data_IF_729246132370
#
_entry.id   IF_729246132370
#
_cell.length_a   1.000
_cell.length_b   1.000
_cell.length_c   1.000
_cell.angle_alpha   90.00
_cell.angle_beta   90.00
_cell.angle_gamma   90.00
#
_symmetry.space_group_name_H-M   'P 1'
#
loop_
_entity.id
_entity.type
_entity.pdbx_description
1 polymer ?
#
# COMPACT_ATOMS: atom_id res chain seq x y z
N UNK A 1 -7.10 9.28 3.02
CA UNK A 1 -6.84 8.96 1.35
C UNK A 1 -5.57 9.96 1.12
N UNK A 2 -4.84 9.46 0.49
CA UNK A 2 -4.15 9.69 -0.73
C UNK A 2 -4.52 11.30 -1.29
N UNK A 3 -3.47 12.37 -1.20
CA UNK A 3 -4.27 13.36 -2.14
C UNK A 3 -4.32 13.43 -4.04
N UNK A 4 -4.73 13.83 -4.19
CA UNK A 4 -5.27 13.81 -6.23
C UNK A 4 -3.47 14.06 -6.25
N UNK A 5 -2.79 14.55 -6.11
CA UNK A 5 -1.22 15.51 -6.38
C UNK A 5 -0.08 14.13 -6.17
N UNK A 6 -0.92 13.24 -5.04
CA UNK A 6 0.45 12.15 -4.81
C UNK A 6 -0.39 10.87 -5.88
N UNK A 7 -1.50 10.91 -6.25
CA UNK A 7 -1.81 9.87 -6.63
C UNK A 7 -1.47 10.24 -8.45
N UNK A 8 -1.55 11.57 -9.21
CA UNK A 8 -1.02 11.60 -10.12
C UNK A 8 0.55 11.50 -10.48
N UNK A 9 1.09 12.11 -8.97
CA UNK A 9 2.72 11.55 -9.36
C UNK A 9 2.69 10.54 -9.21
N UNK A 10 2.34 9.09 -8.42
CA UNK A 10 2.39 7.73 -7.90
C UNK A 10 2.40 7.34 -9.14
N UNK A 11 1.07 7.31 -9.92
CA UNK A 11 1.02 6.70 -11.31
C UNK A 11 1.41 7.05 -12.73
N UNK A 12 2.18 8.08 -12.47
CA UNK A 12 3.31 8.53 -13.57
C UNK A 12 4.48 8.12 -13.06
N UNK A 13 4.96 7.93 -12.15
CA UNK A 13 6.26 7.15 -11.69
C UNK A 13 6.31 5.55 -12.10
N UNK A 14 5.06 4.98 -11.55
CA UNK A 14 4.90 3.66 -11.97
C UNK A 14 5.40 3.30 -13.25
N UNK A 15 4.37 4.16 -13.90
CA UNK A 15 4.72 3.80 -15.76
C UNK A 15 6.11 4.16 -16.04
N UNK A 16 7.25 5.67 -15.55
CA UNK A 16 8.29 5.33 -15.88
C UNK A 16 9.12 4.65 -15.60
N UNK A 17 9.47 3.84 -14.25
CA UNK A 17 9.92 2.80 -13.72
C UNK A 17 9.80 1.65 -14.69
N UNK A 18 8.46 0.96 -14.98
CA UNK A 18 8.14 -0.11 -15.71
C UNK A 18 6.73 0.49 -16.39
N UNK A 19 6.27 0.21 -17.86
CA UNK A 19 5.02 1.40 -18.56
C UNK A 19 3.67 0.27 -18.02
N UNK A 20 3.30 0.61 -18.18
CA UNK A 20 1.31 0.35 -17.67
C UNK A 20 1.29 -0.14 -19.92
N UNK A 21 2.22 -0.20 -20.45
CA UNK A 21 2.01 -0.78 -21.59
C UNK A 21 2.67 -2.12 -21.64
N UNK A 22 2.12 -3.37 -22.17
CA UNK A 22 2.66 -4.28 -22.42
C UNK A 22 3.43 -5.18 -23.24
N UNK A 23 2.16 -4.95 -24.83
CA UNK A 23 2.31 -5.45 -25.83
C UNK A 23 1.20 -4.87 -26.79
N UNK A 24 1.49 -4.05 -28.08
CA UNK A 24 0.49 -4.36 -28.89
C UNK A 24 -0.44 -5.99 -29.39
N UNK A 25 -1.34 -5.96 -30.29
CA UNK A 25 -1.95 -6.58 -31.10
C UNK A 25 -2.21 -6.10 -32.52
N UNK A 26 -2.28 -6.94 -33.74
CA UNK A 26 -2.75 -6.53 -34.74
C UNK A 26 -4.35 -5.93 -34.56
N UNK A 27 -4.57 -4.54 -34.73
CA UNK A 27 -5.56 -3.90 -34.83
C UNK A 27 -6.10 -3.16 -33.99
N UNK A 28 -4.95 -3.32 -33.00
CA UNK A 28 -4.96 -2.38 -31.72
C UNK A 28 -4.44 -0.68 -31.93
N UNK A 29 -4.66 0.35 -31.57
CA UNK A 29 -3.99 1.76 -31.26
C UNK A 29 -3.87 2.30 -29.53
N UNK A 30 -2.98 1.23 -29.21
CA UNK A 30 -2.91 1.46 -27.31
C UNK A 30 -2.35 3.18 -27.51
N UNK A 31 -3.14 4.01 -26.50
CA UNK A 31 -3.10 5.37 -26.40
C UNK A 31 -2.96 5.70 -24.46
N UNK A 32 -2.05 5.98 -24.00
CA UNK A 32 -1.89 6.33 -22.56
C UNK A 32 -1.79 7.64 -22.40
N UNK A 33 -2.08 8.08 -21.01
CA UNK A 33 -1.27 9.62 -20.55
C UNK A 33 -2.14 10.04 -19.35
N UNK A 34 -1.27 11.24 -18.53
CA UNK A 34 -1.49 11.06 -17.00
C UNK A 34 -1.50 12.82 -16.71
N UNK A 35 -2.16 12.62 -16.05
CA UNK A 35 -2.39 14.31 -15.84
C UNK A 35 -1.03 14.68 -15.26
N UNK A 36 -0.36 14.46 -14.32
CA UNK A 36 1.03 14.98 -14.11
C UNK A 36 1.86 15.45 -14.92
N UNK A 37 1.70 14.74 -15.87
CA UNK A 37 3.07 15.41 -17.13
C UNK A 37 2.06 16.12 -18.13
N UNK A 38 0.70 16.13 -18.29
CA UNK A 38 0.02 17.08 -19.39
C UNK A 38 -0.45 15.95 -20.43
N UNK A 39 0.08 14.70 -20.59
CA UNK A 39 0.22 13.95 -21.79
C UNK A 39 -1.17 13.24 -21.85
N UNK A 40 -2.27 13.58 -21.19
CA UNK A 40 -3.77 13.10 -21.76
C UNK A 40 -4.58 13.09 -23.30
N UNK A 41 -4.62 12.39 -23.92
CA UNK A 41 -5.30 12.64 -24.90
C UNK A 41 -6.35 13.25 -24.94
N UNK A 42 -6.42 14.81 -25.04
CA UNK A 42 -7.63 15.28 -25.32
C UNK A 42 -8.88 14.79 -25.78
N UNK A 43 -8.71 13.98 -27.44
CA UNK A 43 -9.86 13.80 -28.15
C UNK A 43 -10.41 12.81 -27.32
N UNK A 44 -9.38 11.82 -26.89
CA UNK A 44 -10.25 10.71 -25.85
C UNK A 44 -10.98 11.08 -24.47
N UNK A 45 -10.05 12.27 -23.98
CA UNK A 45 -10.78 12.36 -22.74
C UNK A 45 -12.17 13.20 -23.00
N UNK A 46 -12.44 14.14 -24.25
CA UNK A 46 -13.80 14.39 -24.53
C UNK A 46 -14.62 13.27 -24.79
N UNK A 47 -14.38 12.16 -25.83
CA UNK A 47 -15.01 11.01 -26.16
C UNK A 47 -15.25 10.47 -24.69
N UNK A 48 -14.66 10.44 -23.59
CA UNK A 48 -14.64 9.76 -22.44
C UNK A 48 -16.19 10.34 -21.61
N UNK A 49 -15.80 11.44 -21.33
CA UNK A 49 -16.53 12.47 -20.67
C UNK A 49 -18.46 12.13 -21.52
N UNK A 50 -18.34 12.08 -22.96
CA UNK A 50 -19.51 11.98 -23.63
C UNK A 50 -20.10 10.88 -22.88
N UNK A 51 -19.40 9.64 -22.71
CA UNK A 51 -20.33 8.35 -22.62
C UNK A 51 -20.68 8.40 -21.10
N UNK A 52 -20.63 9.23 -20.09
CA UNK A 52 -21.30 9.27 -19.11
C UNK A 52 -20.48 8.36 -18.16
N UNK A 53 -19.52 7.98 -18.51
CA UNK A 53 -18.78 6.17 -17.53
C UNK A 53 -18.20 6.50 -16.73
N UNK A 54 -17.24 7.88 -16.53
CA UNK A 54 -16.58 8.54 -15.19
C UNK A 54 -17.95 9.53 -14.83
N UNK A 55 -18.01 9.31 -13.48
CA UNK A 55 -19.04 10.00 -12.44
C UNK A 55 -18.43 11.34 -11.65
N UNK A 56 -16.83 11.59 -11.76
CA UNK A 56 -15.94 12.37 -11.76
C UNK A 56 -15.26 13.77 -12.62
N UNK A 57 -15.19 14.54 -11.78
CA UNK A 57 -14.90 15.58 -12.72
C UNK A 57 -13.94 15.33 -14.01
N UNK A 58 -14.01 16.30 -15.21
CA UNK A 58 -12.89 16.27 -16.14
C UNK A 58 -11.16 16.12 -15.67
N UNK A 59 -10.84 17.02 -14.37
CA UNK A 59 -10.22 17.19 -13.70
C UNK A 59 -9.83 16.15 -13.25
N UNK A 60 -10.81 15.37 -12.66
CA UNK A 60 -9.78 14.58 -11.36
C UNK A 60 -9.68 12.93 -12.11
N UNK A 61 -9.55 12.46 -14.02
CA UNK A 61 -9.28 11.62 -14.16
C UNK A 61 -7.49 12.14 -13.99
N UNK A 62 -7.03 10.92 -13.17
CA UNK A 62 -5.31 11.08 -13.20
C UNK A 62 -4.48 10.44 -14.27
N UNK A 63 -4.93 9.08 -15.05
CA UNK A 63 -4.27 8.40 -15.71
C UNK A 63 -5.50 8.30 -16.48
N UNK A 64 -4.93 7.40 -18.03
CA UNK A 64 -6.17 7.19 -18.73
C UNK A 64 -4.40 5.98 -19.73
N UNK A 65 -5.50 4.52 -19.60
CA UNK A 65 -5.17 3.19 -20.14
C UNK A 65 -6.08 2.77 -21.59
N UNK A 66 -6.30 3.49 -22.63
CA UNK A 66 -7.32 2.89 -23.90
C UNK A 66 -6.62 2.58 -24.76
N UNK A 67 -7.97 1.95 -25.98
CA UNK A 67 -7.14 1.45 -27.29
C UNK A 67 -7.94 2.28 -28.24
N UNK A 68 -7.12 2.79 -28.89
CA UNK A 68 -8.17 3.52 -29.80
C UNK A 68 -8.60 3.14 -30.98
N UNK A 69 -10.07 2.60 -31.36
CA UNK A 69 -10.67 2.29 -32.31
C UNK A 69 -11.75 2.74 -32.88
N UNK A 70 -12.95 3.07 -31.73
CA UNK A 70 -14.08 3.58 -32.42
C UNK A 70 -14.86 3.98 -30.97
N UNK A 71 -14.59 3.80 -29.67
CA UNK A 71 -14.91 4.07 -28.35
C UNK A 71 -13.77 4.19 -27.18
N UNK A 72 -14.15 4.86 -26.12
CA UNK A 72 -13.43 5.19 -25.21
C UNK A 72 -13.05 3.69 -24.70
N UNK A 73 -12.93 2.47 -25.27
CA UNK A 73 -12.52 1.16 -24.67
C UNK A 73 -11.08 1.70 -23.80
N UNK A 74 -11.15 1.15 -22.40
CA UNK A 74 -9.40 1.41 -21.47
C UNK A 74 -9.45 1.31 -19.97
N UNK A 75 -8.84 1.32 -19.06
CA UNK A 75 -8.89 1.27 -18.39
C UNK A 75 -8.61 3.13 -17.32
N UNK A 76 -9.24 3.74 -16.91
CA UNK A 76 -9.41 4.92 -16.10
C UNK A 76 -9.16 5.06 -14.97
N UNK A 77 -8.09 6.39 -14.57
CA UNK A 77 -7.97 6.10 -13.06
C UNK A 77 -8.10 7.93 -12.90
N UNK A 78 -9.34 7.98 -11.78
CA UNK A 78 -9.53 9.06 -10.98
C UNK A 78 -8.40 8.98 -9.73
N UNK A 79 -8.46 10.23 -8.61
CA UNK A 79 -8.21 10.27 -7.90
C UNK A 79 -9.78 9.63 -6.57
N UNK A 80 -10.53 9.43 -6.95
CA UNK A 80 -11.10 8.29 -6.15
C UNK A 80 -11.25 6.60 -6.42
N UNK A 81 -11.17 6.47 -7.50
CA UNK A 81 -11.74 5.21 -8.66
C UNK A 81 -10.89 4.67 -9.46
N UNK A 82 -10.76 3.47 -9.73
CA UNK A 82 -10.48 2.94 -11.14
C UNK A 82 -12.22 2.24 -12.02
N UNK A 83 -11.53 2.92 -13.02
CA UNK A 83 -12.96 2.41 -13.79
C UNK A 83 -12.25 1.23 -15.36
N UNK A 84 -12.82 0.58 -15.70
CA UNK A 84 -13.05 -0.76 -16.62
C UNK A 84 -14.02 -0.22 -17.41
N UNK A 85 -13.62 0.19 -18.65
CA UNK A 85 -14.57 -0.20 -19.94
C UNK A 85 -14.00 -0.58 -21.02
N UNK A 86 -13.91 -2.11 -21.14
CA UNK A 86 -13.27 -3.27 -22.04
C UNK A 86 -14.25 -4.29 -22.53
N UNK A 87 -14.59 -4.30 -23.94
CA UNK A 87 -15.22 -4.91 -24.64
C UNK A 87 -14.09 -6.73 -24.48
N UNK A 88 -12.86 -6.30 -24.61
CA UNK A 88 -11.98 -7.45 -24.11
C UNK A 88 -11.28 -8.08 -22.84
N UNK A 89 -12.37 -7.17 -21.99
CA UNK A 89 -11.90 -7.86 -20.48
C UNK A 89 -13.35 -8.17 -20.17
N UNK A 90 -12.83 -9.62 -19.08
CA UNK A 90 -14.10 -10.45 -18.98
C UNK A 90 -15.68 -9.72 -18.13
N UNK A 91 -15.01 -8.51 -17.45
CA UNK A 91 -15.87 -7.71 -16.85
C UNK A 91 -16.10 -6.15 -17.65
N UNK A 92 -17.05 -6.69 -18.27
CA UNK A 92 -16.85 -5.59 -19.64
C UNK A 92 -16.76 -3.69 -19.24
N UNK A 93 -17.33 -3.83 -17.96
CA UNK A 93 -17.82 -2.49 -17.46
C UNK A 93 -17.84 -2.18 -15.96
N UNK A 94 -17.26 -1.33 -15.36
CA UNK A 94 -17.36 -1.68 -13.55
C UNK A 94 -16.64 -0.33 -13.10
N UNK A 95 -16.69 0.43 -11.95
CA UNK A 95 -16.49 1.29 -11.22
C UNK A 95 -15.99 0.66 -9.79
N UNK A 96 -14.76 0.96 -9.61
CA UNK A 96 -14.29 0.41 -8.28
C UNK A 96 -13.78 1.75 -7.26
N UNK A 97 -14.55 2.49 -6.31
CA UNK A 97 -13.72 3.34 -5.77
C UNK A 97 -12.66 2.71 -4.46
N UNK A 98 -11.48 3.38 -4.32
CA UNK A 98 -10.04 2.67 -3.98
C UNK A 98 -10.69 2.61 -2.20
N UNK A 99 -11.44 3.18 -1.60
CA UNK A 99 -11.88 3.25 -0.49
C UNK A 99 -12.58 1.74 -0.18
N UNK A 100 -13.28 1.27 -1.35
CA UNK A 100 -14.27 0.29 -1.03
C UNK A 100 -13.61 -1.08 -1.51
N UNK A 101 -11.96 -0.72 -2.00
CA UNK A 101 -11.12 -2.05 -1.73
C UNK A 101 -11.15 -2.86 -0.57
N UNK A 102 -11.41 -4.00 -0.73
CA UNK A 102 -11.19 -5.10 0.83
C UNK A 102 -9.78 -6.20 -0.01
N UNK A 103 -9.70 -6.19 -0.87
CA UNK A 103 -9.04 -7.83 -1.23
C UNK A 103 -8.77 -7.36 -2.48
N UNK A 104 -7.13 -7.51 -2.97
CA UNK A 104 -6.12 -7.30 -4.49
C UNK A 104 -5.78 -8.69 -4.56
N UNK A 105 -6.04 -9.57 -5.39
CA UNK A 105 -5.10 -10.84 -5.79
C UNK A 105 -4.91 -10.90 -7.26
N UNK A 106 -3.56 -11.17 -7.60
CA UNK A 106 -2.99 -10.61 -8.64
C UNK A 106 -2.21 -12.27 -8.85
N UNK A 107 -2.67 -13.04 -9.80
CA UNK A 107 -2.17 -13.86 -10.65
C UNK A 107 -0.73 -13.44 -11.56
N UNK A 108 0.05 -14.17 -11.17
CA UNK A 108 1.65 -13.90 -12.14
C UNK A 108 1.78 -14.37 -13.00
N UNK A 109 0.97 -15.38 -13.42
CA UNK A 109 1.49 -16.45 -14.22
C UNK A 109 1.60 -15.87 -15.95
N UNK A 110 2.48 -15.62 -16.96
CA UNK A 110 2.43 -15.23 -18.00
C UNK A 110 1.44 -15.82 -18.92
N UNK A 111 0.67 -14.78 -19.83
CA UNK A 111 -0.14 -15.09 -20.98
C UNK A 111 -1.55 -14.94 -20.45
N UNK A 112 -1.96 -15.80 -18.67
CA UNK A 112 -3.17 -16.13 -18.31
C UNK A 112 -3.17 -14.55 -16.92
N UNK A 113 -2.13 -14.08 -16.89
CA UNK A 113 -2.05 -12.74 -15.78
C UNK A 113 -3.68 -12.24 -15.77
N UNK A 114 -4.01 -12.22 -14.35
CA UNK A 114 -5.32 -12.05 -13.54
C UNK A 114 -5.26 -11.07 -12.69
N UNK A 115 -6.04 -9.76 -12.49
CA UNK A 115 -5.98 -9.40 -11.31
C UNK A 115 -7.33 -9.22 -10.87
N UNK A 116 -7.79 -9.53 -9.67
CA UNK A 116 -9.13 -9.34 -9.25
C UNK A 116 -8.52 -8.60 -8.45
N UNK A 117 -10.31 -7.54 -7.84
CA UNK A 117 -10.28 -6.48 -7.44
C UNK A 117 -11.75 -7.18 -6.27
N UNK A 118 -11.74 -7.23 -4.60
CA UNK A 118 -12.64 -7.59 -3.97
C UNK A 118 -13.30 -6.78 -3.16
N UNK A 119 -14.10 -6.21 -3.22
CA UNK A 119 -14.80 -4.83 -2.83
C UNK A 119 -15.09 -5.25 -1.32
N UNK A 120 -15.77 -4.33 -0.39
CA UNK A 120 -15.99 -4.67 0.97
C UNK A 120 -17.68 -5.26 1.39
N UNK A 121 -18.72 -4.47 0.03
CA UNK A 121 -19.84 -5.68 -0.23
C UNK A 121 -19.53 -7.21 -0.88
N UNK A 122 -18.24 -7.43 -0.48
CA UNK A 122 -17.75 -8.68 -1.43
C UNK A 122 -18.35 -8.61 -2.84
N UNK A 123 -18.72 -8.08 -3.71
CA UNK A 123 -18.62 -8.12 -5.47
C UNK A 123 -16.99 -8.47 -5.61
N UNK A 124 -16.94 -9.18 -6.39
CA UNK A 124 -15.51 -9.50 -7.11
C UNK A 124 -15.44 -8.76 -8.81
N UNK A 125 -14.61 -7.93 -9.20
CA UNK A 125 -14.20 -7.64 -10.47
C UNK A 125 -12.89 -7.89 -10.97
N UNK A 126 -12.79 -8.54 -12.05
CA UNK A 126 -11.63 -9.28 -12.63
C UNK A 126 -11.30 -8.06 -13.75
N UNK A 127 -10.00 -7.78 -14.28
CA UNK A 127 -8.77 -7.13 -14.87
C UNK A 127 -8.24 -8.51 -15.86
N UNK A 128 -8.11 -9.24 -16.65
CA UNK A 128 -7.85 -10.17 -17.75
C UNK A 128 -7.45 -9.56 -18.98
N UNK A 129 -7.42 -8.66 -18.90
CA UNK A 129 -7.30 -7.42 -20.19
C UNK A 129 -5.36 -7.51 -20.72
N UNK A 130 -5.08 -7.91 -22.20
CA UNK A 130 -3.85 -8.53 -22.49
C UNK A 130 -2.70 -7.29 -22.74
N UNK A 131 -3.16 -5.81 -23.27
CA UNK A 131 -2.80 -4.54 -23.17
C UNK A 131 -1.78 -3.65 -22.16
N UNK A 132 -2.68 -4.37 -20.94
CA UNK A 132 -2.24 -3.55 -19.73
C UNK A 132 -1.77 -4.40 -18.93
N UNK A 133 -0.45 -3.77 -17.98
CA UNK A 133 0.12 -4.51 -17.08
C UNK A 133 -0.94 -4.84 -15.65
N UNK A 134 -1.76 -5.42 -15.23
CA UNK A 134 -2.17 -5.78 -14.28
C UNK A 134 -1.42 -5.71 -12.93
N UNK A 135 0.05 -6.25 -13.27
CA UNK A 135 0.98 -6.19 -12.48
C UNK A 135 0.94 -4.53 -11.32
N UNK A 136 1.03 -3.50 -12.74
CA UNK A 136 1.02 -1.96 -12.37
C UNK A 136 -0.03 -1.23 -11.65
N UNK A 137 -0.87 -2.04 -12.30
CA UNK A 137 -2.44 -1.54 -11.57
C UNK A 137 -2.43 -2.27 -10.33
N UNK A 138 -2.37 -3.91 -10.03
CA UNK A 138 -2.29 -4.09 -8.85
C UNK A 138 -1.20 -2.82 -8.11
N UNK A 139 0.01 -3.02 -8.36
CA UNK A 139 0.64 -1.77 -7.20
C UNK A 139 -0.23 -0.96 -7.01
N UNK A 140 -0.27 0.19 -8.13
CA UNK A 140 -1.10 1.69 -7.91
C UNK A 140 -2.39 1.68 -7.02
N UNK A 141 -3.42 0.26 -7.25
CA UNK A 141 -4.66 -0.12 -6.48
C UNK A 141 -3.82 -0.09 -5.24
N UNK A 142 -3.12 -0.67 -4.36
CA UNK A 142 -2.45 -1.32 -3.41
C UNK A 142 -1.99 0.47 -2.43
N UNK A 143 -1.24 0.89 -3.53
CA UNK A 143 -0.98 2.57 -2.81
C UNK A 143 -2.23 3.34 -2.40
N UNK A 144 -3.36 2.99 -3.62
CA UNK A 144 -4.21 4.14 -3.65
C UNK A 144 -5.19 3.81 -2.61
N UNK A 145 -5.99 2.24 -2.37
CA UNK A 145 -6.45 2.00 -1.31
C UNK A 145 -5.99 2.23 0.01
N UNK A 146 -4.36 2.16 -0.11
CA UNK A 146 -4.36 2.08 1.58
C UNK A 146 -3.73 0.65 1.88
N UNK A 147 -3.97 -0.55 1.66
CA UNK A 147 -3.52 -1.40 1.72
C UNK A 147 -2.06 -2.37 1.55
N UNK A 148 -0.99 -1.23 0.93
CA UNK A 148 -0.16 -1.70 1.20
C UNK A 148 0.63 -2.91 1.29
N UNK A 149 -0.22 -4.48 0.65
CA UNK A 149 0.58 -5.68 0.58
C UNK A 149 0.87 -6.19 -0.45
N UNK A 150 2.45 -5.54 -0.53
CA UNK A 150 3.14 -5.08 -1.33
C UNK A 150 4.58 -6.72 -1.24
N UNK A 151 3.84 -7.75 -2.46
CA UNK A 151 5.27 -8.89 -2.51
C UNK A 151 6.77 -7.99 -2.81
N UNK A 152 7.46 -9.14 -2.80
CA UNK A 152 8.90 -8.85 -3.32
C UNK A 152 9.38 -7.87 -4.22
N UNK A 153 8.53 -8.41 -5.82
CA UNK A 153 8.71 -8.13 -6.76
C UNK A 153 7.60 -6.70 -6.74
N UNK A 154 6.67 -6.17 -6.20
CA UNK A 154 6.15 -4.80 -6.00
C UNK A 154 7.20 -4.05 -5.32
N UNK A 155 8.00 -4.64 -4.22
CA UNK A 155 9.24 -3.87 -3.69
C UNK A 155 9.77 -3.68 -4.59
N UNK A 156 10.18 -4.44 -5.25
CA UNK A 156 11.33 -4.27 -6.32
C UNK A 156 10.75 -3.07 -7.49
N UNK A 157 9.29 -3.00 -8.12
CA UNK A 157 9.42 -1.97 -8.57
C UNK A 157 9.49 -0.44 -7.66
N UNK A 158 9.12 -0.34 -6.76
CA UNK A 158 8.94 1.00 -6.10
C UNK A 158 10.27 1.23 -5.59
N UNK A 159 11.29 0.53 -5.44
CA UNK A 159 13.01 0.92 -5.46
C UNK A 159 13.18 1.31 -6.94
N UNK A 160 12.39 1.30 -7.82
CA UNK A 160 13.01 2.06 -9.38
C UNK A 160 11.98 3.57 -9.21
N UNK A 161 10.84 3.36 -8.64
CA UNK A 161 10.11 4.51 -8.84
C UNK A 161 10.80 5.86 -8.18
N UNK A 162 11.24 6.71 -8.69
CA UNK A 162 11.85 8.07 -8.06
C UNK A 162 10.82 8.94 -6.79
N UNK A 163 10.86 8.22 -5.83
CA UNK A 163 9.97 8.87 -4.99
C UNK A 163 10.37 10.07 -4.14
N UNK A 164 11.77 9.96 -4.64
CA UNK A 164 12.46 11.62 -3.69
C UNK A 164 11.54 12.90 -4.40
N UNK A 165 11.14 12.76 -5.55
CA UNK A 165 10.08 13.84 -6.18
C UNK A 165 8.52 13.77 -5.69
N UNK A 166 8.73 13.19 -4.65
CA UNK A 166 6.95 13.13 -4.05
C UNK A 166 7.13 13.67 -2.40
N UNK A 167 8.19 14.20 -1.93
CA UNK A 167 8.31 14.43 -0.56
C UNK A 167 8.25 16.42 -0.61
N UNK A 168 8.80 16.73 -2.07
CA UNK A 168 9.05 18.21 -2.44
C UNK A 168 7.87 18.94 -2.06
N UNK A 169 7.07 18.38 -1.68
CA UNK A 169 5.72 19.84 -1.29
C UNK A 169 5.27 19.27 -0.24
N UNK A 170 5.01 20.23 0.58
CA UNK A 170 4.96 20.68 2.38
C UNK A 170 3.69 19.79 2.83
N UNK A 171 2.61 19.61 2.45
CA UNK A 171 1.35 18.57 2.92
C UNK A 171 1.29 17.06 1.96
N UNK A 172 2.18 16.87 0.96
CA UNK A 172 2.63 15.66 0.06
C UNK A 172 3.50 15.27 0.98
N UNK A 173 4.23 15.63 1.56
CA UNK A 173 5.69 15.12 2.35
C UNK A 173 5.69 14.19 3.29
N UNK A 174 4.16 13.86 4.32
CA UNK A 174 3.86 12.63 5.14
C UNK A 174 3.62 11.52 4.54
N UNK A 175 2.37 11.72 3.47
CA UNK A 175 2.23 10.60 2.93
C UNK A 175 3.29 9.55 2.33
N UNK A 176 3.97 10.63 1.30
CA UNK A 176 5.07 10.36 0.37
C UNK A 176 5.95 9.78 1.65
N UNK A 177 6.38 10.46 2.62
CA UNK A 177 7.32 10.10 4.03
C UNK A 177 7.23 8.83 4.29
N UNK A 178 5.42 8.14 4.32
CA UNK A 178 5.23 7.21 4.97
C UNK A 178 5.62 6.06 3.90
N UNK A 179 5.31 5.90 2.80
CA UNK A 179 5.37 5.29 1.92
C UNK A 179 6.52 4.84 1.38
N UNK A 180 7.29 6.19 1.48
CA UNK A 180 9.05 6.30 1.35
C UNK A 180 9.83 5.38 2.33
N UNK A 181 9.24 5.54 3.73
CA UNK A 181 9.79 5.68 5.00
C UNK A 181 9.41 4.03 4.83
N UNK A 182 8.91 3.27 4.79
CA UNK A 182 8.02 1.90 5.09
C UNK A 182 8.76 0.83 3.93
N UNK A 183 8.73 1.50 2.46
CA UNK A 183 9.58 0.77 1.36
C UNK A 183 11.02 0.91 1.60
N UNK A 184 11.60 2.23 1.78
CA UNK A 184 13.13 2.43 2.06
C UNK A 184 13.92 1.92 3.55
N UNK A 185 12.87 1.70 4.36
CA UNK A 185 13.43 0.66 5.79
C UNK A 185 13.17 -0.88 5.32
N UNK A 186 11.96 -1.31 5.04
CA UNK A 186 12.18 -2.58 4.70
C UNK A 186 13.08 -3.15 3.19
N UNK A 187 13.38 -2.29 2.77
CA UNK A 187 14.20 -2.46 1.62
C UNK A 187 15.83 -2.06 2.06
N UNK A 188 16.48 -1.29 2.66
CA UNK A 188 17.89 -1.21 3.36
C UNK A 188 17.95 -2.74 4.35
N UNK A 189 17.15 -2.88 5.37
CA UNK A 189 16.94 -3.99 6.27
C UNK A 189 17.08 -5.52 5.36
N UNK A 190 16.36 -5.65 4.60
CA UNK A 190 16.51 -6.82 3.25
C UNK A 190 18.30 -7.15 3.11
N UNK A 191 18.50 -5.34 2.96
CA UNK A 191 20.03 -5.23 2.05
C UNK A 191 20.72 -5.82 3.30
N UNK A 192 20.71 -5.71 4.51
CA UNK A 192 21.49 -6.04 5.24
C UNK A 192 21.18 -7.50 6.25
N UNK A 193 19.71 -7.93 6.08
CA UNK A 193 19.46 -9.40 6.53
C UNK A 193 20.11 -10.20 5.53
N UNK A 194 20.25 -10.04 4.28
CA UNK A 194 21.07 -10.77 3.88
C UNK A 194 22.43 -11.21 4.07
N UNK A 195 23.29 -10.09 4.69
CA UNK A 195 24.54 -10.09 4.87
C UNK A 195 24.46 -10.40 6.48
N UNK A 196 23.63 -10.12 7.23
CA UNK A 196 23.49 -9.87 9.05
C UNK A 196 23.54 -11.21 9.82
N UNK A 197 22.14 -11.74 9.77
CA UNK A 197 22.55 -12.47 11.31
C UNK A 197 20.93 -13.27 10.87
N UNK A 198 20.98 -14.79 11.75
CA UNK A 198 20.43 -15.45 12.07
C UNK A 198 19.18 -15.54 12.88
N UNK A 199 19.10 -14.56 13.78
CA UNK A 199 18.59 -14.23 14.71
C UNK A 199 17.22 -13.68 15.06
N UNK A 200 17.16 -12.83 13.83
CA UNK A 200 16.33 -10.90 13.94
C UNK A 200 15.65 -10.50 13.20
N UNK A 201 14.23 -11.24 12.87
CA UNK A 201 13.31 -10.53 11.73
C UNK A 201 12.43 -10.07 11.87
N UNK A 202 12.25 -9.77 13.93
CA UNK A 202 11.05 -8.90 14.29
C UNK A 202 10.86 -7.30 14.59
N UNK A 203 11.50 -6.70 15.11
CA UNK A 203 11.62 -5.19 15.58
C UNK A 203 11.60 -4.52 14.34
N UNK A 204 12.08 -4.39 13.31
CA UNK A 204 11.98 -3.70 12.46
C UNK A 204 10.90 -3.57 11.47
N UNK A 205 10.73 -4.85 10.85
CA UNK A 205 8.72 -5.02 10.28
C UNK A 205 7.77 -4.57 11.14
N UNK A 206 8.10 -4.79 12.55
CA UNK A 206 6.95 -4.21 13.24
C UNK A 206 7.06 -3.20 13.60
N UNK A 207 8.16 -2.13 13.69
CA UNK A 207 8.05 -0.82 13.52
C UNK A 207 7.45 0.06 12.24
N UNK A 208 8.09 -0.75 10.88
CA UNK A 208 7.08 -0.32 9.84
C UNK A 208 5.92 -0.82 10.00
N UNK A 209 5.18 -2.08 10.73
CA UNK A 209 3.79 -2.09 10.48
C UNK A 209 2.97 -1.16 11.55
N UNK A 210 3.65 -0.87 12.64
CA UNK A 210 3.73 0.44 13.75
C UNK A 210 3.21 1.52 12.95
N UNK A 211 3.99 2.45 11.98
CA UNK A 211 4.25 3.22 11.35
C UNK A 211 3.00 3.16 10.49
N UNK A 212 2.48 2.12 10.08
CA UNK A 212 1.52 2.16 9.23
C UNK A 212 0.22 2.11 9.74
N UNK A 213 0.21 1.29 11.20
CA UNK A 213 -0.93 1.76 11.96
C UNK A 213 -1.49 2.67 11.67
N UNK A 214 -0.70 3.70 12.37
CA UNK A 214 -0.79 4.94 12.54
C UNK A 214 -1.11 6.04 11.31
N UNK A 215 -0.72 5.68 10.58
CA UNK A 215 -1.10 6.13 8.85
C UNK A 215 -2.60 6.05 8.63
N UNK A 216 -3.19 4.73 8.80
CA UNK A 216 -4.01 3.86 8.01
C UNK A 216 -5.40 4.19 9.32
N UNK A 217 -5.00 4.97 10.59
CA UNK A 217 -5.92 5.82 11.83
C UNK A 217 -6.13 5.15 12.61
N UNK A 218 -5.45 3.72 12.86
CA UNK A 218 -5.70 2.56 14.18
C UNK A 218 -5.18 3.34 15.26
N UNK A 219 -5.51 3.12 16.33
CA UNK A 219 -4.66 3.45 17.70
C UNK A 219 -3.50 2.90 18.09
N UNK A 220 -2.59 2.62 17.44
CA UNK A 220 -1.63 1.77 17.86
C UNK A 220 -0.68 2.81 18.72
N UNK A 221 -0.52 2.41 20.28
CA UNK A 221 0.84 2.85 21.16
C UNK A 221 2.08 2.18 20.87
N UNK A 222 3.08 2.89 20.78
CA UNK A 222 4.30 1.90 20.57
C UNK A 222 4.55 2.28 22.38
N UNK A 223 4.82 0.85 22.76
CA UNK A 223 5.24 0.01 24.67
C UNK A 223 6.54 -0.34 24.05
N UNK A 224 7.65 0.68 24.26
CA UNK A 224 9.02 -0.42 23.76
C UNK A 224 10.13 1.04 23.32
N UNK A 225 9.73 2.08 23.71
CA UNK A 225 11.35 3.28 23.65
C UNK A 225 11.77 3.87 25.09
N UNK A 226 11.17 3.02 26.12
CA UNK A 226 12.35 3.03 26.90
C UNK A 226 13.22 2.21 27.24
N UNK A 227 14.71 2.73 27.03
CA UNK A 227 16.05 2.28 27.05
C UNK A 227 16.32 1.80 28.65
N UNK A 228 15.92 1.77 29.60
CA UNK A 228 15.50 1.39 30.86
C UNK A 228 16.53 0.20 31.48
N UNK A 229 17.63 0.18 31.72
CA UNK A 229 18.41 -1.19 31.85
C UNK A 229 18.09 -2.04 32.82
N UNK A 230 17.03 -1.63 33.07
CA UNK A 230 16.19 -2.60 34.40
C UNK A 230 14.71 -2.42 34.75
N UNK A 231 13.94 -2.11 33.32
CA UNK A 231 12.54 -2.11 33.70
C UNK A 231 11.37 -3.16 33.31
N UNK A 232 10.33 -2.76 34.20
CA UNK A 232 9.24 -4.05 34.03
C UNK A 232 8.44 -4.25 33.13
N UNK A 233 8.11 -5.35 32.44
CA UNK A 233 7.65 -6.28 31.59
C UNK A 233 6.36 -6.11 30.85
N UNK A 234 5.63 -5.63 31.80
CA UNK A 234 4.17 -4.86 31.57
C UNK A 234 3.18 -4.03 32.77
N UNK A 235 2.42 -3.35 32.80
CA UNK A 235 1.50 -3.14 33.39
C UNK A 235 0.12 -2.93 32.75
N UNK A 236 -0.54 -3.44 33.48
CA UNK A 236 -2.38 -3.74 33.05
C UNK A 236 -2.77 -2.71 33.82
N UNK A 237 -4.18 -2.60 33.33
CA UNK A 237 -5.04 -1.49 34.24
C UNK A 237 -5.43 -1.71 35.91
N UNK A 238 -5.30 -0.30 36.53
CA UNK A 238 -5.66 -0.16 37.82
C UNK A 238 -6.40 -1.33 38.55
N UNK A 239 -6.00 -1.91 39.34
CA UNK A 239 -6.54 -2.43 40.31
C UNK A 239 -5.64 -2.69 41.52
N UNK A 240 -5.97 -1.67 42.96
CA UNK A 240 -5.25 -2.10 43.79
C UNK A 240 -4.94 -3.33 44.51
N UNK A 241 -3.46 -3.95 44.37
CA UNK A 241 -3.21 -4.76 44.70
C UNK A 241 -2.12 -4.35 45.56
N UNK A 242 -2.01 -4.73 47.20
CA UNK A 242 -0.79 -4.01 47.39
C UNK A 242 0.37 -5.10 47.81
N UNK A 243 1.84 -5.17 47.21
CA UNK A 243 2.88 -6.26 47.58
C UNK A 243 3.69 -6.26 48.71
N UNK A 244 3.26 -7.37 49.56
CA UNK A 244 4.47 -7.32 50.30
C UNK A 244 4.34 -8.59 50.49
N UNK A 245 6.09 -8.87 50.60
CA UNK A 245 6.80 -10.04 50.75
C UNK A 245 8.12 -9.14 51.15
N UNK A 246 8.87 -9.90 51.98
CA UNK A 246 10.06 -9.72 52.43
C UNK A 246 11.31 -9.98 52.26
N UNK A 247 11.86 -9.78 51.86
CA UNK A 247 13.61 -9.99 51.45
C UNK A 247 14.18 -10.62 52.64
N UNK A 248 14.16 -11.85 52.79
CA UNK A 248 14.88 -12.54 53.74
C UNK A 248 16.41 -12.14 53.76
N UNK A 249 17.25 -11.85 55.01
CA UNK A 249 18.82 -11.41 55.28
C UNK A 249 19.08 -12.48 55.88
N UNK A 250 20.46 -12.89 54.30
CA UNK A 250 21.13 -14.27 55.51
C UNK A 250 22.03 -13.70 56.41
N UNK A 251 21.85 -13.02 57.67
CA UNK A 251 22.91 -13.26 58.25
C UNK A 251 22.16 -12.74 59.73
N UNK A 252 21.51 -13.15 60.73
CA UNK A 252 21.21 -12.50 61.38
C UNK A 252 20.89 -13.87 62.86
N UNK A 253 21.84 -13.33 63.91
CA UNK A 253 22.17 -15.14 65.21
C UNK A 253 21.65 -14.62 66.25
N UNK A 254 21.14 -15.94 67.08
CA UNK A 254 21.04 -16.46 68.42
C UNK A 254 19.68 -16.32 68.94
N UNK A 255 19.58 -17.50 69.89
CA UNK A 255 18.81 -17.81 70.65
C UNK A 255 17.25 -17.99 70.69
N UNK A 256 16.97 -18.70 71.52
CA UNK A 256 16.68 -19.89 72.52
C UNK A 256 15.59 -20.45 72.82
N UNK A 257 15.49 -21.87 73.62
CA UNK A 257 14.63 -22.48 73.87
C UNK A 257 13.24 -22.98 73.29
N UNK A 258 12.78 -23.98 73.34
CA UNK A 258 12.85 -25.12 73.88
C UNK A 258 11.20 -25.51 74.65
N UNK A 259 10.67 -27.32 74.24
CA UNK A 259 9.18 -27.57 74.71
C UNK A 259 8.36 -26.29 74.80
N UNK A 260 6.83 -27.21 75.07
CA UNK A 260 6.18 -28.29 75.10
C UNK A 260 5.67 -28.56 73.95
N UNK A 261 4.73 -29.74 73.38
CA UNK A 261 5.08 -30.82 74.26
C UNK A 261 5.40 -32.19 73.28
#
# INVERSE_FOLDING_TARGET
MLSKAILERIVYEIDAASSFFVRSKAWSSPTWGFSYNQTRNSKLMDALMKTGIIQEKRSDVICMLADWSNVAEGIFLTDQALYVHSPKNRDKKFRVPFHSIKGLDYNPIPDIAVLKITTRNNSVHTIDTTLWSKRNIHLFLQIASGMMQLDEEDRRRLQKVDMSKLTSNTSTGFAAGVVYGNVSNASTLYGQDKFGTARGHGFAAERANHLFDKFTGKDARLVGDGNDKHGADRVVNKVRSRPNIAIADPNASSNVSRTVR
#
